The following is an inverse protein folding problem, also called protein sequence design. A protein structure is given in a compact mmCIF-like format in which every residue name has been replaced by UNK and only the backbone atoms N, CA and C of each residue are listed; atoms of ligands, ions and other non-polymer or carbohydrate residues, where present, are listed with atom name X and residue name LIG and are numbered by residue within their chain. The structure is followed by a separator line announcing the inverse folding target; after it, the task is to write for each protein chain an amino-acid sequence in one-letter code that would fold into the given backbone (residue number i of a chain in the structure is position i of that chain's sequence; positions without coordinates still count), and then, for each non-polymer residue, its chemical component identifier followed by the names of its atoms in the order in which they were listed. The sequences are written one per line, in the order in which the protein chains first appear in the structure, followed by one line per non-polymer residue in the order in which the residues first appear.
data_IF_773169634673
#
_entry.id   IF_773169634673
#
_cell.length_a   1.000
_cell.length_b   1.000
_cell.length_c   1.000
_cell.angle_alpha   90.00
_cell.angle_beta   90.00
_cell.angle_gamma   90.00
#
_symmetry.space_group_name_H-M   'P 1'
#
loop_
_entity.id
_entity.type
_entity.pdbx_description
1 polymer ?
#
# COMPACT_ATOMS: atom_id res chain seq x y z
N UNK A 1 8.32 -4.70 -0.32
CA UNK A 1 8.12 -3.87 -1.42
C UNK A 1 8.04 -2.54 -0.07
N UNK A 2 8.60 -1.08 -0.66
CA UNK A 2 8.38 -0.07 -0.47
C UNK A 2 7.91 1.03 -0.55
N UNK A 3 7.26 0.55 -1.69
CA UNK A 3 6.09 1.78 -2.63
C UNK A 3 5.02 1.11 -3.99
N UNK A 4 4.26 1.52 -4.13
CA UNK A 4 3.95 1.08 -5.53
C UNK A 4 2.75 0.56 -5.34
N UNK A 5 2.18 0.36 -3.61
CA UNK A 5 1.43 -0.68 -3.15
C UNK A 5 -0.21 -0.29 -4.97
N UNK A 6 -0.19 1.01 -4.63
CA UNK A 6 -1.55 1.89 -5.99
C UNK A 6 -1.29 1.46 -7.06
N UNK A 7 -0.04 1.14 -7.89
CA UNK A 7 0.03 0.98 -8.80
C UNK A 7 -0.09 -0.04 -9.19
N UNK A 8 0.56 -1.13 -7.95
CA UNK A 8 0.18 -2.95 -8.45
C UNK A 8 -1.17 -3.52 -8.21
N UNK A 9 -1.82 -2.85 -7.52
CA UNK A 9 -3.36 -2.91 -7.62
C UNK A 9 -4.21 -2.88 -8.54
N UNK A 10 -3.94 -1.50 -9.23
CA UNK A 10 -4.30 -1.42 -10.94
C UNK A 10 -4.11 -2.02 -11.40
N UNK A 11 -2.49 -2.59 -11.85
CA UNK A 11 -2.14 -3.49 -12.54
C UNK A 11 -2.42 -5.07 -12.83
N UNK A 12 -2.83 -5.13 -11.33
CA UNK A 12 -3.78 -6.79 -10.76
C UNK A 12 -4.98 -6.72 -11.53
N UNK A 13 -5.48 -5.70 -11.28
CA UNK A 13 -6.87 -5.67 -11.56
C UNK A 13 -7.33 -5.26 -13.46
N UNK A 14 -6.14 -4.76 -13.89
CA UNK A 14 -5.80 -4.62 -15.51
C UNK A 14 -5.95 -5.96 -15.50
N UNK A 15 -5.19 -7.36 -14.89
CA UNK A 15 -5.06 -8.82 -15.57
C UNK A 15 -3.61 -8.98 -15.78
N UNK A 16 -2.56 -8.06 -15.34
CA UNK A 16 -1.05 -8.26 -15.46
C UNK A 16 -0.73 -9.31 -14.41
N UNK A 17 0.00 -10.13 -15.19
CA UNK A 17 0.80 -11.28 -13.93
C UNK A 17 1.96 -10.60 -13.39
N UNK A 18 3.02 -10.29 -13.95
CA UNK A 18 3.94 -9.71 -13.83
C UNK A 18 3.63 -7.83 -13.81
N UNK A 19 5.17 -7.13 -12.92
CA UNK A 19 5.55 -5.68 -12.75
C UNK A 19 6.85 -5.38 -13.09
N UNK A 20 7.25 -4.69 -13.46
CA UNK A 20 8.45 -4.21 -13.33
C UNK A 20 8.81 -3.47 -12.10
N UNK A 21 10.17 -3.87 -11.45
CA UNK A 21 10.80 -2.98 -10.42
C UNK A 21 11.77 -2.57 -10.19
N UNK A 22 11.93 -1.58 -9.38
CA UNK A 22 13.88 -1.15 -9.37
C UNK A 22 14.15 -1.31 -7.98
N UNK A 23 15.04 -1.43 -7.51
CA UNK A 23 15.82 -1.07 -6.13
C UNK A 23 15.27 0.42 -5.55
N UNK A 24 14.76 0.51 -4.63
CA UNK A 24 14.77 1.74 -3.58
C UNK A 24 15.20 1.66 -2.70
N UNK A 25 16.19 3.26 -3.37
CA UNK A 25 17.84 3.55 -2.70
C UNK A 25 17.37 4.47 -1.31
N UNK A 26 16.20 4.97 -1.86
CA UNK A 26 15.44 5.82 -0.56
C UNK A 26 16.06 5.58 1.01
N UNK A 27 16.66 5.76 2.06
CA UNK A 27 16.85 5.87 2.96
C UNK A 27 15.58 5.49 4.05
N UNK A 28 14.95 4.13 4.47
CA UNK A 28 14.19 4.15 4.95
C UNK A 28 14.24 3.33 6.59
N UNK A 29 13.12 4.17 7.37
CA UNK A 29 13.12 3.56 8.56
C UNK A 29 12.86 2.52 9.15
N UNK A 30 13.74 1.71 9.21
CA UNK A 30 13.35 0.09 8.94
C UNK A 30 12.20 -0.35 10.22
N UNK A 31 12.33 0.97 11.74
CA UNK A 31 11.63 0.53 12.66
C UNK A 31 10.06 0.68 12.17
N UNK A 32 9.71 1.83 12.03
CA UNK A 32 8.58 2.26 11.49
C UNK A 32 7.87 1.66 10.04
N UNK A 33 8.48 0.79 9.16
CA UNK A 33 8.40 0.01 8.51
C UNK A 33 7.92 -1.40 9.12
N UNK A 34 8.31 -1.64 9.78
CA UNK A 34 8.16 -3.12 10.81
C UNK A 34 6.77 -3.27 11.29
N UNK A 35 6.46 -1.96 11.43
CA UNK A 35 5.34 -1.33 12.37
C UNK A 35 3.83 -1.59 11.45
N UNK A 36 4.64 -1.02 10.22
CA UNK A 36 3.35 -1.41 9.14
C UNK A 36 3.51 -2.54 8.25
N UNK A 37 4.22 -3.49 8.15
CA UNK A 37 4.17 -4.22 8.33
C UNK A 37 3.39 -5.24 9.25
N UNK A 38 3.51 -5.16 10.14
CA UNK A 38 3.06 -5.93 11.66
C UNK A 38 1.38 -5.40 11.21
N UNK A 39 0.77 -4.40 11.24
CA UNK A 39 -0.93 -3.84 10.46
C UNK A 39 -1.07 -4.56 9.56
N UNK A 40 0.20 -4.90 8.20
CA UNK A 40 -0.91 -5.60 7.22
C UNK A 40 -0.75 -7.08 7.85
N UNK A 41 -0.28 -7.84 8.77
CA UNK A 41 -0.27 -9.05 8.87
C UNK A 41 -1.52 -9.19 9.71
N UNK A 42 -2.11 -8.29 11.14
CA UNK A 42 -3.12 -8.19 11.90
C UNK A 42 -4.42 -8.27 11.11
N UNK A 43 -4.05 -7.23 9.50
CA UNK A 43 -5.38 -6.98 8.76
C UNK A 43 -5.09 -8.36 7.58
N UNK A 44 -4.42 -9.18 8.08
CA UNK A 44 -4.80 -10.38 6.22
C UNK A 44 -4.24 -9.69 4.96
N UNK A 45 -3.02 -9.10 4.96
CA UNK A 45 -2.91 -8.10 3.71
C UNK A 45 -1.54 -9.09 3.83
N UNK A 46 -1.20 -9.86 3.13
CA UNK A 46 0.05 -10.63 2.44
C UNK A 46 0.59 -10.39 1.21
N UNK A 47 -0.02 -9.62 0.62
CA UNK A 47 0.01 -9.33 -0.79
C UNK A 47 -0.70 -8.13 -1.35
N UNK A 48 -0.48 -7.37 -2.92
CA UNK A 48 -1.15 -6.48 -2.92
C UNK A 48 -2.29 -6.69 -3.57
N UNK A 49 -2.98 -7.67 -3.87
CA UNK A 49 -4.19 -8.36 -4.34
C UNK A 49 -4.97 -8.48 -3.23
N UNK A 50 -4.16 -8.66 -2.26
CA UNK A 50 -5.89 -8.60 -1.17
C UNK A 50 -6.10 -7.27 -0.90
N UNK A 51 -5.34 -6.12 -1.44
CA UNK A 51 -5.73 -4.82 -1.55
C UNK A 51 -7.09 -4.44 -2.14
N UNK A 52 -6.96 -5.30 -3.04
CA UNK A 52 -8.74 -5.24 -4.68
C UNK A 52 -9.94 -5.10 -3.37
N UNK A 53 -10.20 -5.84 -2.53
CA UNK A 53 -10.99 -5.72 -1.51
C UNK A 53 -11.43 -3.78 -0.90
N UNK A 54 -10.61 -4.09 -0.77
CA UNK A 54 -10.32 -2.51 -0.31
C UNK A 54 -10.46 -0.83 -0.76
N UNK A 55 -10.38 -0.82 -1.82
CA UNK A 55 -10.75 0.21 -2.43
C UNK A 55 -11.66 0.97 -2.04
N UNK A 56 -11.78 2.32 -1.85
CA UNK A 56 -12.69 2.89 -0.80
C UNK A 56 -12.88 4.21 -2.07
N UNK A 57 -14.49 4.61 -2.21
CA UNK A 57 -14.12 6.50 -2.85
C UNK A 57 -13.03 7.24 -2.25
N UNK A 58 -13.09 8.38 -3.68
CA UNK A 58 -11.94 9.12 -3.14
C UNK A 58 -12.38 10.03 -1.76
N UNK A 59 -13.26 10.68 -1.95
CA UNK A 59 -13.74 11.10 -0.46
C UNK A 59 -13.93 10.16 1.00
N UNK A 60 -13.31 9.07 0.88
CA UNK A 60 -13.56 8.21 1.92
C UNK A 60 -11.88 7.87 2.24
N UNK A 61 -11.44 8.22 0.67
CA UNK A 61 -9.98 7.85 1.08
C UNK A 61 -9.31 9.35 1.68
N UNK A 62 -10.03 10.61 1.53
CA UNK A 62 -9.10 11.66 1.71
C UNK A 62 -9.13 11.76 3.56
N UNK A 63 -10.93 11.31 4.06
CA UNK A 63 -11.23 11.14 5.11
C UNK A 63 -10.14 10.30 6.24
N UNK A 64 -10.20 9.07 5.46
CA UNK A 64 -9.44 8.27 6.42
C UNK A 64 -8.09 8.10 6.22
N UNK A 65 -7.62 8.42 5.48
CA UNK A 65 -5.95 8.34 5.38
C UNK A 65 -5.36 9.59 4.79
N UNK A 66 -6.08 10.64 3.76
CA UNK A 66 -5.05 12.43 3.79
C UNK A 66 -5.27 12.80 5.23
N UNK A 67 -6.43 13.19 5.94
CA UNK A 67 -6.78 14.17 7.06
C UNK A 67 -5.79 12.98 8.44
N UNK A 68 -5.94 11.74 8.30
CA UNK A 68 -5.15 11.19 9.33
C UNK A 68 -3.49 11.13 9.31
N UNK A 69 -3.45 11.19 8.39
CA UNK A 69 -1.59 11.14 8.12
C UNK A 69 -0.79 12.38 7.56
N UNK A 70 -1.69 13.21 6.66
CA UNK A 70 -0.93 14.66 6.33
C UNK A 70 -1.47 15.93 7.18
N UNK A 71 -2.63 16.06 7.77
CA UNK A 71 -3.05 17.14 8.73
C UNK A 71 -2.99 16.98 10.38
N UNK A 72 -2.00 15.85 10.90
CA UNK A 72 -1.77 16.30 12.11
C UNK A 72 -1.32 17.63 12.55
#
# INVERSE_FOLDING_TARGET
MTDGYTRVVAAYLAGWDTVPVYWDADELDMHTYAIDINWCDEEHIHCPADLAGRIVPHKDYERLWRKRCMEM
#
